data_IF_662282929706
#
_entry.id   IF_662282929706
#
_cell.length_a   1.000
_cell.length_b   1.000
_cell.length_c   1.000
_cell.angle_alpha   90.00
_cell.angle_beta   90.00
_cell.angle_gamma   90.00
#
_symmetry.space_group_name_H-M   'P 1'
#
loop_
_entity.id
_entity.type
_entity.pdbx_description
1 polymer ?
#
# COMPACT_ATOMS: atom_id res chain seq x y z
N UNK A 1 7.38 29.38 1.82
CA UNK A 1 6.54 29.76 2.70
C UNK A 1 5.64 31.26 2.21
N UNK A 2 5.09 30.44 1.33
CA UNK A 2 4.27 31.60 0.20
C UNK A 2 2.65 32.31 1.40
N UNK A 3 3.07 33.73 2.28
CA UNK A 3 1.65 34.31 2.52
C UNK A 3 1.10 34.91 1.88
N UNK A 4 -0.32 34.68 1.21
CA UNK A 4 -1.33 35.52 0.68
C UNK A 4 -1.85 35.89 1.14
N UNK A 5 -1.33 37.27 1.56
CA UNK A 5 -2.37 38.53 2.51
C UNK A 5 -3.51 38.31 1.57
N UNK A 6 -5.06 38.40 1.90
CA UNK A 6 -6.07 38.26 1.56
C UNK A 6 -6.84 39.77 2.22
N UNK A 7 -6.62 40.80 2.42
CA UNK A 7 -7.43 42.02 2.70
C UNK A 7 -9.35 42.03 2.44
N UNK A 8 -10.28 41.80 3.67
CA UNK A 8 -11.76 41.96 3.20
C UNK A 8 -11.58 42.96 4.38
N UNK A 9 -12.28 43.52 3.50
CA UNK A 9 -13.04 45.00 4.18
C UNK A 9 -14.65 44.58 4.78
N UNK A 10 -14.74 44.54 5.88
CA UNK A 10 -16.36 44.62 6.55
C UNK A 10 -16.84 46.31 6.51
N UNK A 11 -18.13 46.08 7.02
CA UNK A 11 -18.67 47.57 7.14
C UNK A 11 -18.30 48.52 7.92
N UNK A 12 -17.64 47.33 9.05
CA UNK A 12 -16.52 48.40 10.19
C UNK A 12 -15.09 48.47 9.93
N UNK A 13 -14.52 48.80 8.92
CA UNK A 13 -13.35 48.72 8.41
C UNK A 13 -12.39 47.76 8.99
N UNK A 14 -12.60 46.49 9.19
CA UNK A 14 -11.49 45.55 9.72
C UNK A 14 -11.00 44.83 9.01
N UNK A 15 -9.46 45.03 8.33
CA UNK A 15 -8.95 43.51 7.71
C UNK A 15 -8.75 42.25 8.47
N UNK A 16 -9.33 41.47 8.41
CA UNK A 16 -9.15 40.47 8.27
C UNK A 16 -7.94 39.32 7.91
N UNK A 17 -6.56 39.28 8.27
CA UNK A 17 -5.31 38.47 7.51
C UNK A 17 -5.86 36.81 7.62
N UNK A 18 -5.55 36.14 6.62
CA UNK A 18 -6.16 34.41 6.23
C UNK A 18 -4.88 34.13 6.43
N UNK A 19 -4.20 33.26 6.74
CA UNK A 19 -2.49 32.48 7.07
C UNK A 19 -3.58 31.39 5.86
N UNK A 20 -2.73 31.22 5.03
CA UNK A 20 -2.95 29.90 4.45
C UNK A 20 -1.89 28.77 4.27
N UNK A 21 -1.64 27.50 4.91
CA UNK A 21 -0.85 26.45 4.81
C UNK A 21 -0.62 25.73 3.75
N UNK A 22 0.35 25.83 3.53
CA UNK A 22 1.10 24.63 2.15
C UNK A 22 0.85 23.09 2.95
N UNK A 23 -0.35 22.31 1.88
CA UNK A 23 -0.36 20.83 2.28
C UNK A 23 1.05 20.46 2.22
N UNK A 24 1.22 18.61 2.48
CA UNK A 24 2.49 18.23 2.13
C UNK A 24 2.59 18.01 0.47
N UNK A 25 1.84 17.75 -0.08
CA UNK A 25 1.39 17.70 -1.59
C UNK A 25 1.45 19.17 -2.71
N UNK A 26 2.06 20.67 -1.88
CA UNK A 26 1.73 21.40 -2.18
C UNK A 26 0.85 22.57 -2.53
N UNK A 27 -0.26 21.88 -2.49
CA UNK A 27 -1.85 22.11 -2.31
C UNK A 27 -1.75 23.41 -1.44
N UNK A 28 -2.68 24.81 -2.04
CA UNK A 28 -3.05 25.18 -0.70
C UNK A 28 -4.44 24.71 -0.16
N UNK A 29 -4.60 24.97 0.96
CA UNK A 29 -5.93 24.97 1.62
C UNK A 29 -6.78 25.98 0.92
N UNK A 30 -8.31 25.31 1.38
CA UNK A 30 -9.19 26.36 0.72
C UNK A 30 -9.61 27.41 1.80
N UNK A 31 -9.75 28.69 1.78
CA UNK A 31 -10.23 29.28 2.47
C UNK A 31 -12.00 29.16 2.46
N UNK A 32 -11.96 28.48 4.21
CA UNK A 32 -13.68 28.95 4.70
C UNK A 32 -13.50 30.31 5.27
N UNK A 33 -14.79 30.80 4.23
CA UNK A 33 -15.19 32.35 5.12
C UNK A 33 -16.69 31.77 5.53
N UNK A 34 -16.36 32.73 7.14
CA UNK A 34 -17.72 31.92 7.97
C UNK A 34 -17.38 33.84 8.24
N UNK A 35 -18.96 34.71 7.58
CA UNK A 35 -19.43 36.00 8.69
C UNK A 35 -19.34 37.18 7.87
N UNK A 36 -18.99 36.96 6.39
CA UNK A 36 -18.47 38.24 5.74
C UNK A 36 -19.58 38.52 4.54
N UNK A 37 -19.94 39.45 4.13
CA UNK A 37 -20.69 39.80 2.51
C UNK A 37 -19.76 39.99 1.62
N UNK A 38 -18.81 40.07 1.76
CA UNK A 38 -18.18 40.33 0.30
C UNK A 38 -16.07 40.57 0.27
N UNK A 39 -15.67 39.86 0.26
CA UNK A 39 -14.40 39.87 -0.04
C UNK A 39 -13.73 40.28 -1.42
N UNK A 40 -12.92 41.55 -2.05
CA UNK A 40 -12.49 42.04 -3.11
C UNK A 40 -10.47 41.65 -3.11
N UNK A 41 -10.35 40.59 -4.08
CA UNK A 41 -8.58 40.50 -4.10
C UNK A 41 -8.33 41.59 -5.31
N UNK A 42 -7.15 41.89 -5.18
CA UNK A 42 -6.85 43.02 -6.40
C UNK A 42 -5.80 42.11 -7.03
N UNK A 43 -6.06 40.78 -7.35
CA UNK A 43 -5.43 39.80 -8.70
C UNK A 43 -6.42 39.70 -9.45
N UNK A 44 -6.00 39.97 -10.67
CA UNK A 44 -7.11 39.66 -11.79
C UNK A 44 -7.41 38.56 -11.98
N UNK A 45 -6.71 37.67 -11.83
CA UNK A 45 -6.69 36.28 -12.26
C UNK A 45 -8.03 35.92 -11.63
N UNK A 46 -8.54 36.36 -10.21
CA UNK A 46 -10.08 36.03 -9.46
C UNK A 46 -10.99 36.30 -9.64
N UNK A 47 -11.27 37.06 -11.16
CA UNK A 47 -12.62 37.86 -11.54
C UNK A 47 -13.91 36.79 -11.78
N UNK A 48 -13.24 35.40 -11.87
CA UNK A 48 -14.50 34.89 -12.50
C UNK A 48 -15.04 33.53 -11.48
N UNK A 49 -14.33 33.93 -10.17
CA UNK A 49 -15.27 32.21 -9.45
C UNK A 49 -15.83 32.96 -8.31
N UNK A 50 -17.40 33.26 -8.21
CA UNK A 50 -17.87 33.39 -7.32
C UNK A 50 -19.16 34.45 -7.08
N UNK A 51 -20.03 34.16 -7.48
CA UNK A 51 -21.76 34.80 -7.35
C UNK A 51 -22.22 34.02 -6.57
N UNK A 52 -22.06 34.49 -4.87
CA UNK A 52 -22.83 33.90 -4.17
C UNK A 52 -24.62 33.82 -4.50
N UNK A 53 -25.43 33.24 -4.31
CA UNK A 53 -26.44 33.68 -4.48
C UNK A 53 -26.98 34.59 -2.84
N UNK A 54 -28.03 35.07 -3.29
CA UNK A 54 -28.66 36.19 -2.18
C UNK A 54 -30.02 36.41 -3.01
N UNK A 55 -30.96 36.15 -2.51
CA UNK A 55 -32.63 36.56 -2.99
C UNK A 55 -32.87 37.63 -2.37
N UNK A 56 -33.01 38.77 -3.79
CA UNK A 56 -34.27 39.43 -3.44
C UNK A 56 -34.21 40.04 -4.98
N UNK A 57 -35.40 40.05 -5.19
CA UNK A 57 -35.42 40.37 -6.86
C UNK A 57 -36.10 41.87 -6.97
N UNK A 58 -34.88 42.21 -7.73
CA UNK A 58 -35.20 43.80 -8.40
C UNK A 58 -36.11 43.39 -9.64
N UNK A 59 -36.74 44.60 -10.06
CA UNK A 59 -38.20 45.23 -11.08
C UNK A 59 -37.65 44.88 -12.54
N UNK A 60 -38.62 44.49 -13.27
CA UNK A 60 -38.72 43.97 -14.94
C UNK A 60 -37.80 44.89 -15.63
N UNK A 61 -36.46 45.19 -16.38
CA UNK A 61 -36.69 45.78 -17.44
C UNK A 61 -35.95 44.99 -18.59
N UNK A 62 -36.63 45.44 -19.77
CA UNK A 62 -36.22 45.35 -21.29
C UNK A 62 -35.38 44.09 -21.62
N UNK A 63 -36.31 43.23 -22.61
CA UNK A 63 -35.82 42.48 -23.81
C UNK A 63 -34.63 42.90 -24.23
N UNK A 64 -33.19 42.25 -24.74
CA UNK A 64 -32.35 42.68 -25.25
C UNK A 64 -30.88 41.97 -24.73
N UNK A 65 -30.50 41.10 -23.87
CA UNK A 65 -29.84 40.26 -23.93
C UNK A 65 -29.66 38.84 -23.91
N UNK A 66 -30.23 37.77 -24.45
CA UNK A 66 -30.34 36.73 -24.45
C UNK A 66 -29.28 36.29 -25.20
N UNK A 67 -27.98 36.25 -24.96
CA UNK A 67 -27.13 35.17 -25.67
C UNK A 67 -25.93 35.42 -24.73
N UNK A 68 -25.24 34.31 -24.77
CA UNK A 68 -23.82 33.84 -24.15
C UNK A 68 -22.79 34.22 -22.73
N UNK A 69 -23.63 33.11 -21.94
CA UNK A 69 -23.04 32.56 -21.17
C UNK A 69 -23.66 30.73 -20.94
N UNK A 70 -23.13 30.39 -21.62
CA UNK A 70 -23.34 29.06 -21.76
C UNK A 70 -22.06 28.58 -20.96
N UNK A 71 -21.92 28.60 -19.49
CA UNK A 71 -20.75 28.19 -18.70
C UNK A 71 -21.15 26.76 -18.71
N UNK A 72 -20.51 25.95 -19.58
CA UNK A 72 -20.25 24.25 -19.17
C UNK A 72 -19.31 24.26 -17.74
N UNK A 73 -20.10 24.25 -16.71
CA UNK A 73 -19.72 23.28 -15.83
C UNK A 73 -20.08 21.70 -15.57
N UNK A 74 -18.86 21.27 -16.54
CA UNK A 74 -18.99 19.95 -16.46
C UNK A 74 -18.78 19.14 -15.18
N UNK A 75 -19.36 19.70 -14.05
CA UNK A 75 -19.24 19.00 -13.16
C UNK A 75 -18.84 17.44 -13.55
N UNK A 76 -17.86 16.87 -13.17
CA UNK A 76 -16.89 15.17 -13.75
C UNK A 76 -17.71 15.01 -12.12
N UNK A 77 -18.77 14.31 -12.21
CA UNK A 77 -19.56 13.55 -11.09
C UNK A 77 -18.24 12.51 -10.70
N UNK A 78 -17.51 13.05 -9.88
CA UNK A 78 -16.03 11.81 -9.44
C UNK A 78 -16.99 10.41 -9.27
N UNK A 79 -16.91 9.50 -9.61
CA UNK A 79 -17.03 8.68 -9.56
C UNK A 79 -16.55 7.72 -7.98
N UNK A 80 -17.34 7.32 -7.31
CA UNK A 80 -16.71 6.70 -6.11
C UNK A 80 -16.32 5.90 -6.21
N UNK A 81 -15.44 5.75 -6.48
CA UNK A 81 -14.03 4.71 -7.25
C UNK A 81 -12.36 5.30 -7.69
N UNK A 82 -12.65 6.39 -7.84
CA UNK A 82 -11.43 6.72 -8.35
C UNK A 82 -10.55 7.37 -6.75
N UNK A 83 -9.92 6.18 -6.63
CA UNK A 83 -8.87 6.65 -5.46
C UNK A 83 -7.44 6.36 -6.37
N UNK A 84 -6.32 7.19 -5.57
CA UNK A 84 -4.82 6.91 -6.20
C UNK A 84 -4.01 7.04 -5.02
N UNK A 85 -3.01 6.65 -5.18
CA UNK A 85 -1.68 6.92 -4.32
C UNK A 85 -1.55 8.41 -3.90
N UNK A 86 -0.25 8.52 -3.38
CA UNK A 86 0.18 9.59 -2.57
C UNK A 86 1.20 10.42 -4.03
N UNK A 87 1.82 9.66 -5.07
CA UNK A 87 2.76 10.14 -5.50
C UNK A 87 1.65 10.52 -7.06
N UNK A 88 0.74 10.49 -7.60
CA UNK A 88 -0.27 10.66 -7.86
C UNK A 88 -1.30 11.79 -7.66
N UNK A 89 -1.01 12.54 -6.61
CA UNK A 89 -2.10 13.57 -6.24
C UNK A 89 -1.23 14.90 -6.64
N UNK A 90 -2.47 15.76 -6.94
CA UNK A 90 -2.18 16.93 -7.38
C UNK A 90 -3.17 17.78 -7.14
N UNK A 91 -2.88 19.02 -7.46
CA UNK A 91 -3.59 20.12 -7.08
C UNK A 91 -4.83 20.51 -8.01
N UNK A 92 -6.15 20.08 -8.05
CA UNK A 92 -6.67 19.87 -9.00
C UNK A 92 -6.66 18.52 -9.48
N UNK A 93 -6.32 17.77 -8.99
CA UNK A 93 -6.37 16.03 -9.61
C UNK A 93 -7.71 15.31 -9.49
N UNK A 94 -7.80 14.87 -10.28
CA UNK A 94 -9.64 13.92 -10.09
C UNK A 94 -9.50 12.83 -9.23
N UNK A 95 -8.61 12.40 -8.56
CA UNK A 95 -8.28 11.25 -7.77
C UNK A 95 -8.05 11.15 -6.24
N UNK A 96 -8.91 10.44 -5.42
CA UNK A 96 -8.42 10.96 -4.01
C UNK A 96 -7.31 10.30 -3.41
N UNK A 97 -6.58 10.74 -3.05
CA UNK A 97 -5.33 10.39 -2.70
C UNK A 97 -5.34 9.01 -0.92
N UNK A 98 -4.39 8.87 -0.42
CA UNK A 98 -4.45 8.16 0.81
C UNK A 98 -5.17 8.60 2.16
N UNK A 99 -5.26 9.63 2.01
CA UNK A 99 -6.00 10.72 2.94
C UNK A 99 -7.41 10.95 3.34
N UNK A 100 -7.47 10.87 1.96
CA UNK A 100 -9.02 10.76 1.67
C UNK A 100 -9.76 9.52 1.71
N UNK A 101 -9.21 8.37 1.84
CA UNK A 101 -9.80 7.02 1.08
C UNK A 101 -11.03 6.77 2.10
N UNK A 102 -11.16 7.07 3.05
CA UNK A 102 -12.39 7.08 3.81
C UNK A 102 -13.76 7.10 3.36
N UNK A 103 -13.40 8.48 2.23
CA UNK A 103 -14.51 8.44 1.36
C UNK A 103 -14.53 8.00 0.35
N UNK A 104 -13.85 7.07 0.22
CA UNK A 104 -14.09 5.84 -0.73
C UNK A 104 -14.66 4.50 -0.33
N UNK A 105 -13.98 4.28 0.42
CA UNK A 105 -14.21 2.79 1.38
C UNK A 105 -14.33 3.10 3.15
N UNK A 106 -15.45 3.11 3.78
CA UNK A 106 -15.62 3.02 5.09
C UNK A 106 -14.42 2.81 6.03
N UNK A 107 -13.87 1.25 5.80
CA UNK A 107 -13.31 0.64 6.26
C UNK A 107 -11.64 0.76 6.08
N UNK A 108 -11.47 1.89 5.36
CA UNK A 108 -10.17 2.79 5.57
C UNK A 108 -9.71 3.26 6.86
N UNK A 109 -10.98 3.69 7.17
CA UNK A 109 -10.87 4.64 8.35
C UNK A 109 -10.83 3.56 9.68
N UNK A 110 -11.01 2.47 9.52
CA UNK A 110 -9.88 1.30 10.96
C UNK A 110 -9.45 1.22 11.75
N UNK A 111 -9.06 0.68 12.66
CA UNK A 111 -8.35 0.60 13.95
C UNK A 111 -7.48 -0.23 13.60
N UNK A 112 -8.01 -1.36 12.29
CA UNK A 112 -6.81 -2.10 12.61
C UNK A 112 -6.11 -2.35 10.73
N UNK A 113 -5.77 -1.13 10.77
CA UNK A 113 -5.63 -0.62 9.14
C UNK A 113 -3.79 -1.17 9.11
N UNK A 114 -3.49 -1.44 7.95
CA UNK A 114 -2.13 -1.54 6.83
C UNK A 114 -1.96 -1.01 6.01
N UNK A 115 -0.56 -0.25 5.52
CA UNK A 115 0.74 -0.80 6.52
C UNK A 115 1.17 -0.67 7.47
N UNK A 116 1.90 -1.06 8.21
CA UNK A 116 2.52 -0.79 9.77
C UNK A 116 4.08 -0.22 9.57
N UNK A 117 4.53 0.39 10.73
CA UNK A 117 5.79 0.19 11.00
C UNK A 117 6.23 -0.81 12.12
N UNK A 118 7.06 -1.83 12.14
CA UNK A 118 7.67 -2.62 12.35
C UNK A 118 8.74 -2.27 13.48
N UNK A 119 8.67 -1.41 14.77
CA UNK A 119 9.59 -1.25 15.72
C UNK A 119 10.19 -2.84 16.30
N UNK A 120 10.91 -3.11 15.94
CA UNK A 120 11.76 -4.76 16.02
C UNK A 120 11.65 -5.07 17.38
N UNK A 121 12.24 -3.49 18.01
CA UNK A 121 12.23 -3.59 20.05
C UNK A 121 11.14 -3.65 20.77
N UNK A 122 9.67 -3.65 19.78
CA UNK A 122 8.64 -3.94 20.78
C UNK A 122 8.11 -4.90 20.19
N UNK A 123 8.21 -5.63 19.31
CA UNK A 123 7.94 -6.82 18.59
C UNK A 123 7.74 -8.21 19.86
N UNK A 124 7.05 -9.25 20.04
CA UNK A 124 6.92 -9.83 20.91
C UNK A 124 7.24 -11.31 20.49
N UNK A 125 8.20 -12.33 21.08
CA UNK A 125 8.31 -13.59 20.61
C UNK A 125 7.26 -14.71 20.96
N UNK A 126 6.71 -15.60 19.60
CA UNK A 126 6.04 -16.21 19.72
C UNK A 126 6.23 -17.45 19.27
N UNK A 127 6.75 -18.85 20.18
CA UNK A 127 6.43 -19.93 19.91
C UNK A 127 5.60 -20.78 18.62
N UNK A 128 4.57 -20.44 18.32
CA UNK A 128 3.58 -20.49 17.87
C UNK A 128 3.82 -20.31 15.91
N UNK A 129 4.77 -19.31 15.75
CA UNK A 129 5.30 -19.19 14.95
C UNK A 129 6.04 -19.70 14.49
N UNK A 130 6.03 -21.12 13.61
CA UNK A 130 6.84 -22.27 12.95
C UNK A 130 7.09 -21.92 11.76
N UNK A 131 8.03 -22.46 11.19
CA UNK A 131 8.21 -22.37 9.71
C UNK A 131 7.14 -22.70 9.13
N UNK A 132 6.72 -22.24 7.18
CA UNK A 132 5.79 -22.25 6.52
C UNK A 132 6.16 -23.75 6.15
N UNK A 133 4.95 -24.25 5.40
CA UNK A 133 5.07 -25.43 4.69
C UNK A 133 4.45 -25.02 3.42
N UNK A 134 5.28 -24.79 2.06
CA UNK A 134 4.76 -24.69 0.78
C UNK A 134 4.49 -25.23 -0.23
N UNK A 135 3.62 -25.91 -0.45
CA UNK A 135 2.69 -26.43 -1.63
C UNK A 135 2.42 -25.91 -2.73
N UNK A 136 3.11 -26.76 -3.80
CA UNK A 136 2.80 -26.17 -5.79
C UNK A 136 3.96 -25.15 -5.80
N UNK A 137 4.15 -24.57 -4.55
CA UNK A 137 5.28 -23.31 -4.69
C UNK A 137 5.91 -23.52 -6.10
N UNK A 138 6.76 -24.91 -6.44
CA UNK A 138 7.64 -25.24 -7.00
C UNK A 138 7.06 -25.48 -8.58
N UNK A 139 6.03 -25.90 -8.55
CA UNK A 139 5.46 -25.81 -9.40
C UNK A 139 5.61 -24.98 -10.73
N UNK A 140 5.65 -25.32 -12.13
CA UNK A 140 5.84 -24.45 -13.13
C UNK A 140 4.61 -24.52 -13.50
N UNK A 141 3.93 -22.94 -13.64
CA UNK A 141 2.53 -22.72 -14.19
C UNK A 141 2.63 -21.35 -15.13
N UNK A 142 1.54 -20.88 -15.84
CA UNK A 142 1.69 -20.52 -16.96
C UNK A 142 0.46 -18.89 -16.31
N UNK A 143 0.92 -17.72 -16.38
CA UNK A 143 -0.34 -17.36 -16.41
C UNK A 143 0.03 -15.58 -16.88
N UNK A 144 -1.02 -14.71 -16.78
CA UNK A 144 -0.87 -13.23 -16.96
C UNK A 144 -0.15 -12.38 -16.30
N UNK A 145 0.94 -11.88 -16.69
CA UNK A 145 1.17 -10.52 -16.35
C UNK A 145 0.77 -9.15 -16.45
N UNK A 146 0.50 -8.80 -15.58
CA UNK A 146 -0.54 -7.74 -15.84
C UNK A 146 -0.50 -5.88 -15.02
N UNK A 147 -0.22 -5.21 -16.00
CA UNK A 147 0.01 -3.74 -15.26
C UNK A 147 -1.93 -3.04 -15.41
N UNK A 148 -2.53 -3.15 -13.81
CA UNK A 148 -3.30 -2.94 -14.04
C UNK A 148 -4.14 -1.43 -13.69
N UNK A 149 -2.77 -0.68 -13.97
CA UNK A 149 -2.84 0.87 -13.81
C UNK A 149 -2.53 1.40 -12.16
N UNK A 150 -2.17 0.65 -11.76
CA UNK A 150 -1.99 0.33 -10.01
C UNK A 150 -1.01 -0.01 -9.68
N UNK A 151 -0.94 -1.48 -10.11
CA UNK A 151 0.31 -1.70 -9.83
C UNK A 151 0.64 -3.14 -10.84
N UNK A 152 1.64 -4.00 -10.68
CA UNK A 152 1.95 -4.79 -11.89
C UNK A 152 1.44 -6.36 -10.74
N UNK A 153 0.42 -7.43 -11.06
CA UNK A 153 -0.25 -8.17 -11.00
C UNK A 153 0.42 -9.27 -11.80
N UNK A 154 0.05 -10.47 -10.97
CA UNK A 154 0.09 -12.07 -11.87
C UNK A 154 -0.77 -12.90 -10.87
N UNK A 155 -2.08 -13.54 -11.34
CA UNK A 155 -2.64 -14.70 -10.82
C UNK A 155 -1.90 -15.72 -10.66
N UNK A 156 -2.20 -16.56 -9.43
CA UNK A 156 -1.48 -17.80 -9.12
C UNK A 156 -2.72 -18.73 -9.08
N UNK A 157 -2.23 -19.97 -9.41
CA UNK A 157 -2.71 -21.13 -9.65
C UNK A 157 -3.40 -21.51 -7.74
N UNK A 158 -4.57 -21.70 -7.85
CA UNK A 158 -4.74 -22.42 -6.58
C UNK A 158 -4.07 -23.67 -5.93
N UNK A 159 -3.71 -24.40 -6.60
CA UNK A 159 -2.90 -25.19 -6.23
C UNK A 159 -1.62 -25.03 -5.67
N UNK A 160 -1.33 -23.48 -5.27
CA UNK A 160 -0.17 -23.06 -4.87
C UNK A 160 -0.66 -23.00 -3.25
N UNK A 161 -0.18 -23.31 -2.22
CA UNK A 161 -0.75 -23.15 -0.69
C UNK A 161 0.42 -23.32 0.41
N UNK A 162 0.08 -22.58 1.14
CA UNK A 162 0.89 -21.89 2.50
C UNK A 162 -0.21 -22.35 3.44
N UNK A 163 0.94 -23.45 4.66
CA UNK A 163 0.38 -23.73 5.80
C UNK A 163 1.31 -23.51 7.16
N UNK A 164 0.92 -23.49 8.09
CA UNK A 164 1.72 -23.78 9.21
C UNK A 164 2.16 -22.36 9.88
N UNK A 165 2.81 -21.62 10.37
CA UNK A 165 3.32 -20.31 11.37
C UNK A 165 2.02 -20.05 11.61
N UNK A 166 1.03 -20.75 13.04
CA UNK A 166 -0.01 -20.47 13.41
C UNK A 166 -1.18 -20.30 12.76
N UNK A 167 -1.06 -20.42 11.09
CA UNK A 167 -2.18 -20.46 10.34
C UNK A 167 -3.29 -21.82 10.56
N UNK A 168 -4.50 -20.93 11.25
CA UNK A 168 -4.99 -22.31 11.79
C UNK A 168 -5.83 -22.98 10.67
N UNK A 169 -5.68 -23.04 9.42
CA UNK A 169 -6.16 -23.83 8.29
C UNK A 169 -5.02 -23.62 7.00
N UNK A 170 -5.23 -24.19 5.82
CA UNK A 170 -3.96 -24.10 4.64
C UNK A 170 -5.02 -22.71 4.14
N UNK A 171 -3.93 -21.61 3.58
CA UNK A 171 -4.59 -20.83 2.34
C UNK A 171 -4.24 -21.28 1.02
N UNK A 172 -4.46 -20.99 0.04
CA UNK A 172 -4.45 -20.84 -1.37
C UNK A 172 -4.18 -19.73 -2.07
N UNK A 173 -3.32 -19.82 -2.96
CA UNK A 173 -2.85 -18.56 -3.71
C UNK A 173 -3.94 -17.69 -4.73
N UNK A 174 -3.65 -16.97 -4.86
CA UNK A 174 -4.67 -15.87 -5.56
C UNK A 174 -4.18 -14.91 -6.31
N UNK A 175 -2.85 -14.75 -5.70
CA UNK A 175 -2.11 -13.18 -6.90
C UNK A 175 -1.50 -12.39 -6.49
N UNK A 176 0.19 -12.46 -6.42
CA UNK A 176 0.75 -11.77 -6.47
C UNK A 176 0.67 -10.19 -7.07
N UNK A 177 1.21 -8.81 -5.97
CA UNK A 177 1.37 -7.87 -6.66
C UNK A 177 2.66 -7.20 -5.89
N UNK A 178 2.60 -5.98 -6.54
CA UNK A 178 4.27 -5.51 -6.33
C UNK A 178 4.55 -4.16 -6.08
N UNK A 179 4.66 -3.12 -5.12
CA UNK A 179 4.76 -2.50 -4.26
C UNK A 179 6.30 -1.46 -5.10
N UNK A 180 6.21 -0.38 -5.62
CA UNK A 180 7.21 0.32 -6.26
C UNK A 180 7.98 1.34 -6.01
N UNK A 181 9.19 1.72 -5.42
CA UNK A 181 9.55 3.34 -5.17
C UNK A 181 10.23 3.65 -6.30
N UNK A 182 10.89 5.10 -6.63
CA UNK A 182 11.42 5.51 -7.96
C UNK A 182 12.89 5.06 -7.80
N UNK A 183 12.99 4.45 -8.84
CA UNK A 183 14.77 3.85 -9.37
C UNK A 183 15.47 3.15 -7.95
N UNK A 184 14.68 2.18 -7.58
CA UNK A 184 15.86 1.72 -5.97
C UNK A 184 15.06 2.74 -4.85
N UNK A 185 14.60 4.18 -4.72
CA UNK A 185 14.75 4.72 -3.76
C UNK A 185 12.98 3.81 -2.84
N UNK A 186 12.89 4.38 -1.75
CA UNK A 186 11.31 3.67 -0.95
C UNK A 186 10.49 4.37 -1.56
N UNK A 187 10.17 2.05 -1.52
CA UNK A 187 8.78 2.21 -2.47
C UNK A 187 7.75 0.68 -1.56
N UNK A 188 8.70 0.56 -0.70
CA UNK A 188 7.68 -0.66 0.25
C UNK A 188 6.47 -0.20 1.21
N UNK A 189 5.22 -0.80 0.94
CA UNK A 189 4.15 -0.36 2.20
C UNK A 189 4.42 -0.22 3.59
N UNK A 190 5.07 -1.40 4.03
CA UNK A 190 5.43 -1.66 5.39
C UNK A 190 7.27 -0.89 5.72
N UNK A 191 7.47 -0.97 7.05
CA UNK A 191 8.64 -0.50 7.32
C UNK A 191 9.28 -0.94 8.82
N UNK A 192 10.28 -1.22 8.60
CA UNK A 192 11.17 -1.97 9.80
C UNK A 192 12.07 -0.29 10.54
N UNK A 193 12.11 -0.71 11.56
CA UNK A 193 12.35 0.51 12.70
C UNK A 193 12.24 1.50 11.50
N UNK A 194 11.35 2.15 11.16
CA UNK A 194 11.51 4.05 10.20
C UNK A 194 11.84 3.57 8.68
N UNK A 195 12.01 2.60 8.52
CA UNK A 195 13.21 2.19 7.26
C UNK A 195 12.03 1.84 5.82
N UNK A 196 11.96 2.42 5.08
CA UNK A 196 11.77 1.46 3.82
C UNK A 196 12.59 0.87 2.88
N UNK A 197 12.42 -0.43 2.14
CA UNK A 197 12.62 -0.82 1.46
C UNK A 197 12.84 -0.69 -0.23
N UNK A 198 13.23 -0.87 -1.33
CA UNK A 198 12.67 -0.34 -2.80
C UNK A 198 11.92 -1.08 -3.14
N UNK A 199 11.39 -2.03 -2.74
CA UNK A 199 9.83 -2.11 -3.60
C UNK A 199 9.48 -3.59 -2.09
N UNK A 200 7.78 -4.22 -2.54
CA UNK A 200 7.67 -5.16 -1.85
C UNK A 200 7.23 -5.90 -2.22
N UNK A 201 6.79 -7.20 -2.51
CA UNK A 201 6.03 -8.21 -2.89
C UNK A 201 4.79 -8.87 -2.18
N UNK A 202 3.48 -8.65 -2.21
CA UNK A 202 2.44 -9.62 -2.03
C UNK A 202 2.16 -10.54 -2.45
N UNK A 203 2.34 -11.55 -1.57
CA UNK A 203 1.22 -12.79 -1.86
C UNK A 203 0.00 -12.80 -1.36
N UNK A 204 -0.79 -12.88 -1.95
CA UNK A 204 -2.22 -12.65 -1.55
C UNK A 204 -3.21 -13.95 -1.62
N UNK A 205 -3.32 -14.53 -0.41
CA UNK A 205 -3.98 -16.00 -0.28
C UNK A 205 -5.22 -16.10 0.26
N UNK A 206 -6.03 -16.45 0.37
CA UNK A 206 -7.58 -16.78 1.25
C UNK A 206 -7.62 -17.96 1.53
N UNK A 207 -8.13 -18.49 2.92
CA UNK A 207 -8.77 -19.70 3.48
C UNK A 207 -9.18 -20.70 2.03
N UNK A 208 -8.75 -21.75 2.29
CA UNK A 208 -8.83 -22.88 1.46
C UNK A 208 -10.30 -23.49 1.08
N UNK A 209 -11.12 -22.48 2.05
CA UNK A 209 -13.10 -23.02 2.24
C UNK A 209 -13.20 -21.97 1.06
N UNK A 210 -12.76 -20.51 0.72
CA UNK A 210 -13.38 -19.79 0.22
C UNK A 210 -13.38 -20.14 -1.31
N UNK A 211 -14.17 -19.49 -2.20
CA UNK A 211 -14.18 -19.81 -3.93
C UNK A 211 -13.40 -18.19 -4.21
N UNK A 212 -13.51 -16.98 -3.66
CA UNK A 212 -13.47 -15.74 -4.06
C UNK A 212 -12.19 -15.07 -2.73
N UNK A 213 -11.80 -13.90 -3.38
CA UNK A 213 -11.25 -12.93 -2.32
C UNK A 213 -12.32 -12.32 -1.62
N UNK A 214 -13.80 -11.94 -1.93
CA UNK A 214 -14.85 -10.99 -1.90
C UNK A 214 -15.19 -12.06 -0.48
N UNK A 215 -15.39 -13.56 -0.72
CA UNK A 215 -15.82 -14.14 0.05
C UNK A 215 -14.81 -13.81 1.68
N UNK A 216 -13.55 -14.76 1.00
CA UNK A 216 -12.27 -14.45 2.44
C UNK A 216 -12.34 -12.85 3.32
N UNK A 217 -13.07 -11.88 2.53
CA UNK A 217 -12.80 -10.38 3.07
C UNK A 217 -13.98 -10.21 4.28
N UNK A 218 -14.88 -11.32 4.11
CA UNK A 218 -15.73 -11.16 5.16
C UNK A 218 -15.41 -12.09 6.59
N UNK A 219 -14.42 -12.60 6.62
CA UNK A 219 -14.06 -13.62 7.92
C UNK A 219 -13.03 -12.38 8.06
N UNK A 220 -12.81 -12.50 9.40
CA UNK A 220 -11.52 -11.25 10.37
C UNK A 220 -10.49 -11.82 9.64
N UNK A 221 -10.09 -13.51 9.62
CA UNK A 221 -9.16 -13.36 9.18
C UNK A 221 -8.75 -14.66 8.03
N UNK A 222 -9.57 -14.37 6.69
CA UNK A 222 -10.22 -15.04 5.49
C UNK A 222 -9.36 -14.95 4.84
N UNK A 223 -8.19 -13.56 4.64
CA UNK A 223 -7.35 -13.56 4.03
C UNK A 223 -5.78 -13.50 4.98
N UNK A 224 -4.67 -14.13 3.77
CA UNK A 224 -3.22 -14.36 4.30
C UNK A 224 -2.44 -13.50 3.47
N UNK A 225 -1.63 -12.65 3.75
CA UNK A 225 -0.58 -12.09 3.09
C UNK A 225 0.78 -12.60 3.83
N UNK A 226 1.69 -12.71 2.39
CA UNK A 226 2.82 -12.48 2.65
C UNK A 226 3.61 -12.02 1.62
N UNK A 227 4.32 -11.20 2.62
CA UNK A 227 5.27 -9.37 2.48
C UNK A 227 6.11 -9.63 2.47
N UNK A 228 7.24 -9.21 1.45
CA UNK A 228 8.95 -9.93 1.30
C UNK A 228 9.16 -8.27 0.57
N UNK A 229 10.01 -8.07 1.67
CA UNK A 229 10.82 -6.75 0.86
C UNK A 229 11.96 -6.92 -0.20
N UNK A 230 12.28 -5.81 -1.05
CA UNK A 230 13.35 -6.25 -2.15
C UNK A 230 14.74 -5.44 -1.58
N UNK A 231 15.91 -5.79 -1.62
CA UNK A 231 17.36 -4.86 -1.60
C UNK A 231 17.89 -4.93 -2.60
N UNK A 232 19.04 -3.54 -2.94
CA UNK A 232 19.68 -3.23 -3.99
C UNK A 232 20.66 -4.45 -3.69
N UNK A 233 21.10 -5.11 -4.58
CA UNK A 233 22.78 -6.13 -4.87
C UNK A 233 23.03 -5.32 -6.03
N UNK A 234 24.46 -6.07 -5.78
CA UNK A 234 25.77 -6.03 -6.82
C UNK A 234 25.77 -6.50 -8.52
N UNK A 235 24.73 -7.38 -7.88
CA UNK A 235 24.27 -8.84 -9.31
C UNK A 235 22.75 -8.65 -9.77
N UNK A 236 23.01 -9.12 -10.69
CA UNK A 236 21.30 -9.45 -11.38
C UNK A 236 20.78 -10.70 -10.52
N UNK A 237 19.68 -10.76 -10.07
CA UNK A 237 18.49 -12.17 -10.01
C UNK A 237 18.29 -12.80 -11.41
N UNK A 238 18.71 -13.90 -11.62
CA UNK A 238 18.27 -14.35 -12.87
C UNK A 238 17.22 -14.84 -12.87
N UNK A 239 16.52 -15.30 -11.79
CA UNK A 239 15.30 -15.91 -11.42
C UNK A 239 13.85 -14.79 -11.54
N UNK A 240 14.37 -13.78 -11.54
CA UNK A 240 14.02 -12.83 -12.12
C UNK A 240 13.64 -12.01 -14.02
N UNK A 241 14.42 -12.58 -14.49
CA UNK A 241 14.52 -12.05 -15.87
C UNK A 241 13.08 -12.29 -16.64
N UNK A 242 12.29 -13.35 -16.56
CA UNK A 242 10.69 -13.48 -16.84
C UNK A 242 10.06 -12.36 -17.01
N UNK A 243 10.21 -11.65 -15.26
CA UNK A 243 9.68 -10.65 -14.83
C UNK A 243 9.51 -9.44 -15.85
N UNK A 244 11.08 -9.13 -15.72
CA UNK A 244 12.14 -8.15 -16.49
C UNK A 244 11.62 -8.08 -17.21
N UNK A 245 11.97 -8.91 -18.60
CA UNK A 245 11.09 -8.73 -19.61
C UNK A 245 9.83 -8.06 -19.92
N UNK A 246 9.04 -9.18 -19.31
CA UNK A 246 7.47 -9.03 -19.51
C UNK A 246 7.06 -7.65 -19.38
N UNK A 247 7.97 -6.87 -18.28
CA UNK A 247 7.60 -5.30 -18.34
C UNK A 247 7.33 -4.31 -19.82
N UNK A 248 8.61 -4.54 -20.26
CA UNK A 248 8.92 -3.88 -21.32
C UNK A 248 7.38 -3.53 -22.21
N UNK A 249 6.27 -5.09 -22.27
CA UNK A 249 5.26 -5.43 -23.04
C UNK A 249 4.19 -4.65 -22.29
N UNK A 250 4.31 -4.49 -21.22
CA UNK A 250 3.12 -3.86 -20.29
C UNK A 250 3.56 -2.48 -19.70
N UNK A 251 4.18 -1.77 -19.92
CA UNK A 251 4.95 -0.76 -19.63
C UNK A 251 3.54 0.51 -19.81
N UNK A 252 2.34 0.11 -20.32
CA UNK A 252 1.23 1.22 -20.13
C UNK A 252 0.21 0.47 -19.62
N UNK A 253 -0.81 0.82 -18.86
CA UNK A 253 -2.04 0.52 -17.74
C UNK A 253 -2.99 0.27 -18.93
N UNK A 254 -3.36 -1.23 -18.28
CA UNK A 254 -4.67 -1.84 -18.45
C UNK A 254 -3.69 -2.87 -19.91
N UNK A 255 -2.30 -3.38 -19.90
CA UNK A 255 -1.96 -4.06 -20.90
C UNK A 255 -0.99 -5.38 -19.80
N UNK A 256 -1.06 -6.73 -21.04
CA UNK A 256 -0.64 -7.65 -20.11
C UNK A 256 0.34 -8.59 -21.31
N UNK A 257 0.91 -9.56 -20.87
CA UNK A 257 1.30 -10.56 -21.50
C UNK A 257 1.37 -11.90 -20.55
N UNK A 258 1.84 -12.81 -21.25
CA UNK A 258 1.93 -14.21 -20.80
C UNK A 258 3.07 -14.79 -19.89
N UNK A 259 3.60 -15.28 -18.65
CA UNK A 259 4.58 -15.61 -17.98
C UNK A 259 4.30 -17.02 -18.14
N UNK A 260 5.37 -17.67 -18.96
CA UNK A 260 5.37 -19.00 -18.90
C UNK A 260 6.51 -19.77 -18.15
N UNK A 261 6.39 -21.06 -17.98
CA UNK A 261 7.40 -21.73 -16.71
C UNK A 261 7.99 -21.35 -15.96
N UNK A 262 7.16 -20.05 -15.07
CA UNK A 262 7.57 -19.68 -13.80
C UNK A 262 6.78 -20.64 -12.53
N UNK A 263 7.93 -20.49 -11.66
CA UNK A 263 7.06 -21.15 -10.11
C UNK A 263 7.05 -20.08 -9.29
N UNK A 264 6.39 -19.97 -8.04
CA UNK A 264 6.31 -19.18 -7.38
C UNK A 264 7.75 -18.96 -6.38
N UNK A 265 8.42 -20.06 -6.09
CA UNK A 265 9.67 -20.24 -5.24
C UNK A 265 10.86 -19.28 -6.53
N UNK A 266 10.39 -19.01 -7.48
CA UNK A 266 11.44 -18.24 -8.26
C UNK A 266 11.81 -16.72 -7.74
N UNK A 267 10.08 -16.12 -7.21
CA UNK A 267 10.33 -15.15 -6.49
C UNK A 267 10.53 -14.35 -5.06
N UNK A 268 10.43 -15.66 -4.61
CA UNK A 268 10.59 -15.62 -3.03
C UNK A 268 12.20 -15.96 -2.71
N UNK A 269 12.23 -15.52 -1.72
CA UNK A 269 13.46 -16.15 -0.86
C UNK A 269 13.48 -18.09 -0.88
N UNK A 270 14.32 -18.71 -0.39
CA UNK A 270 14.46 -20.05 -0.48
C UNK A 270 13.77 -20.93 1.47
N UNK A 271 13.04 -21.71 1.22
CA UNK A 271 12.41 -21.81 2.56
C UNK A 271 13.36 -21.78 3.55
N UNK A 272 14.46 -22.15 3.30
CA UNK A 272 15.54 -21.96 4.81
C UNK A 272 16.11 -20.76 4.93
N UNK A 273 15.74 -19.67 4.37
CA UNK A 273 15.57 -18.04 4.28
C UNK A 273 14.38 -17.77 5.18
N UNK A 274 13.50 -18.57 5.30
CA UNK A 274 11.51 -17.53 5.46
C UNK A 274 11.51 -17.79 6.98
N UNK A 275 12.20 -18.90 7.76
CA UNK A 275 12.08 -18.72 9.29
C UNK A 275 11.96 -17.63 10.19
N UNK A 276 12.55 -16.50 9.61
CA UNK A 276 12.27 -15.67 10.52
C UNK A 276 11.69 -14.06 9.55
N UNK A 277 10.40 -14.11 10.48
CA UNK A 277 8.95 -12.98 10.25
C UNK A 277 9.00 -12.43 11.37
N UNK A 278 7.64 -11.30 10.82
CA UNK A 278 6.88 -11.03 11.77
C UNK A 278 5.23 -11.16 11.47
N UNK A 279 4.23 -11.23 12.42
CA UNK A 279 3.17 -10.97 12.38
C UNK A 279 2.19 -10.36 13.00
N UNK A 280 1.44 -9.90 12.40
CA UNK A 280 0.03 -9.16 12.60
C UNK A 280 -1.30 -9.33 12.32
N UNK A 281 -2.36 -9.11 12.96
CA UNK A 281 -3.57 -8.86 12.18
C UNK A 281 -4.02 -7.53 11.46
N UNK A 282 -3.90 -6.95 10.27
CA UNK A 282 -4.28 -5.82 9.84
C UNK A 282 -5.43 -6.00 8.64
N UNK A 283 -5.19 -5.43 7.75
CA UNK A 283 -6.31 -4.84 6.79
C UNK A 283 -5.66 -5.06 5.11
N UNK A 284 -6.41 -5.08 4.08
CA UNK A 284 -5.82 -4.58 3.14
C UNK A 284 -5.60 -3.13 2.87
N UNK A 285 -4.03 -3.16 2.01
CA UNK A 285 -3.59 -1.54 2.14
C UNK A 285 -4.12 -0.60 1.19
N UNK A 286 -4.71 -1.20 -0.02
CA UNK A 286 -5.75 -0.28 -0.85
C UNK A 286 -7.21 -0.21 -0.47
N UNK A 287 -8.01 0.58 -0.90
CA UNK A 287 -9.29 0.64 -0.98
C UNK A 287 -9.99 -1.13 -1.53
N UNK A 288 -10.61 -1.93 -0.71
CA UNK A 288 -11.72 -1.21 0.02
C UNK A 288 -11.58 -1.39 1.51
N UNK A 289 -9.42 -1.66 1.53
CA UNK A 289 -9.09 -1.49 3.04
C UNK A 289 -9.70 -2.40 4.06
N UNK A 290 -10.34 -3.94 3.85
CA UNK A 290 -11.01 -4.37 4.58
C UNK A 290 -10.28 -5.67 5.89
N UNK A 291 -10.32 -5.36 7.36
CA UNK A 291 -10.02 -5.67 8.39
C UNK A 291 -9.89 -7.58 8.49
N UNK A 292 -9.38 -7.76 7.62
CA UNK A 292 -9.63 -9.17 7.56
C UNK A 292 -8.21 -10.34 6.93
N UNK A 293 -7.09 -9.28 7.00
CA UNK A 293 -5.67 -9.91 6.57
C UNK A 293 -4.76 -10.18 8.05
N UNK A 294 -4.50 -11.53 7.94
CA UNK A 294 -3.37 -12.43 9.09
C UNK A 294 -1.97 -11.66 7.88
N UNK A 295 -1.56 -10.84 8.00
CA UNK A 295 -0.17 -10.24 7.67
C UNK A 295 1.10 -11.67 8.29
N UNK A 296 2.08 -11.70 7.04
CA UNK A 296 3.08 -12.48 7.41
C UNK A 296 4.07 -11.09 6.52
N UNK A 297 5.16 -10.98 7.46
CA UNK A 297 6.08 -10.01 6.48
C UNK A 297 7.90 -10.49 7.19
N UNK A 298 7.96 -10.87 5.87
CA UNK A 298 9.27 -11.73 6.28
C UNK A 298 10.81 -10.98 6.41
N UNK A 299 11.54 -10.99 6.92
CA UNK A 299 12.76 -10.25 7.21
C UNK A 299 14.19 -10.30 6.36
N UNK A 300 13.93 -11.64 5.58
CA UNK A 300 15.23 -11.58 4.41
C UNK A 300 14.56 -11.31 3.25
N UNK A 301 15.59 -10.52 2.72
CA UNK A 301 14.81 -9.71 1.22
C UNK A 301 15.26 -10.51 0.23
N UNK A 302 14.74 -10.05 -0.41
CA UNK A 302 14.77 -10.42 -2.25
C UNK A 302 15.96 -9.68 -2.89
N UNK A 303 17.10 -10.12 -3.29
CA UNK A 303 18.12 -9.21 -3.91
C UNK A 303 17.40 -9.04 -5.24
N UNK A 304 17.96 -7.67 -5.70
CA UNK A 304 17.74 -6.80 -7.23
C UNK A 304 18.91 -6.45 -7.66
N UNK A 305 19.25 -6.29 -8.94
CA UNK A 305 20.15 -4.61 -9.32
C UNK A 305 19.59 -3.89 -9.55
N UNK A 306 20.45 -2.95 -9.35
CA UNK A 306 19.76 -1.10 -9.62
C UNK A 306 19.22 -1.06 -10.96
N UNK A 307 19.48 -1.96 -12.26
CA UNK A 307 18.93 -1.82 -13.45
C UNK A 307 18.02 -2.88 -13.41
N UNK A 308 17.52 -4.20 -12.49
CA UNK A 308 16.19 -4.75 -12.36
C UNK A 308 15.33 -3.85 -11.57
N UNK A 309 15.61 -3.59 -10.26
CA UNK A 309 14.80 -2.47 -9.77
C UNK A 309 15.04 -1.30 -10.99
N UNK A 310 15.00 -0.65 -11.38
CA UNK A 310 15.01 0.73 -12.43
C UNK A 310 14.04 0.23 -13.32
N UNK A 311 13.86 -1.21 -14.19
CA UNK A 311 12.76 -1.39 -14.87
C UNK A 311 11.46 -1.27 -14.23
N UNK A 312 11.17 -1.51 -13.29
CA UNK A 312 9.90 -1.32 -12.80
C UNK A 312 9.66 0.38 -12.73
N UNK A 313 10.03 1.54 -12.88
CA UNK A 313 10.04 2.67 -12.99
C UNK A 313 9.83 3.38 -14.07
N UNK A 314 9.83 2.27 -15.59
CA UNK A 314 9.16 2.72 -16.39
C UNK A 314 7.92 2.36 -16.78
N UNK A 315 7.33 1.65 -15.70
CA UNK A 315 5.67 1.32 -16.04
C UNK A 315 5.02 2.75 -15.49
N UNK A 316 3.61 3.04 -16.32
CA UNK A 316 2.79 3.72 -16.39
C UNK A 316 1.51 3.49 -15.68
N UNK A 317 1.31 4.79 -14.70
CA UNK A 317 -0.16 4.68 -13.77
C UNK A 317 -1.26 5.03 -15.15
N UNK A 318 -2.61 4.74 -14.97
CA UNK A 318 -4.04 4.78 -15.96
C UNK A 318 -4.07 6.32 -15.97
N UNK A 319 -3.04 7.02 -14.99
CA UNK A 319 -3.44 8.65 -15.65
C UNK A 319 -1.60 9.17 -16.45
N UNK A 320 -1.26 7.60 -17.02
CA UNK A 320 -0.16 8.21 -17.84
C UNK A 320 1.34 8.63 -17.02
N UNK A 321 1.50 8.51 -15.64
CA UNK A 321 2.48 9.39 -14.78
C UNK A 321 3.44 7.73 -14.51
N UNK A 322 4.75 7.68 -14.25
CA UNK A 322 5.56 6.78 -13.90
C UNK A 322 4.93 6.15 -12.39
N UNK A 323 4.40 4.69 -12.29
CA UNK A 323 4.46 3.78 -11.50
C UNK A 323 5.25 3.81 -10.86
N UNK A 324 5.16 5.16 -9.77
CA UNK A 324 5.97 4.88 -8.55
C UNK A 324 5.48 5.27 -7.45
N UNK A 325 6.24 4.96 -6.40
CA UNK A 325 5.20 5.15 -4.47
C UNK A 325 3.95 4.96 -4.80
N UNK A 326 4.46 2.87 -5.12
CA UNK A 326 3.02 2.39 -5.03
C UNK A 326 2.44 2.20 -3.80
N UNK A 327 2.46 2.99 -2.65
CA UNK A 327 2.61 2.59 -1.15
C UNK A 327 1.54 3.82 -0.33
N UNK A 328 0.53 3.49 0.16
CA UNK A 328 0.08 3.50 1.27
C UNK A 328 0.87 4.26 2.55
N UNK A 329 0.85 5.01 3.23
CA UNK A 329 1.39 5.80 4.31
C UNK A 329 1.09 4.64 5.57
N UNK A 330 2.24 4.56 6.19
CA UNK A 330 2.02 3.44 7.29
C UNK A 330 0.77 3.88 8.45
N UNK A 331 0.07 2.88 9.12
CA UNK A 331 -1.06 3.05 10.07
C UNK A 331 -0.48 2.69 11.05
N UNK A 332 -0.90 3.60 12.01
CA UNK A 332 -1.16 3.49 13.64
C UNK A 332 -1.82 2.35 13.82
N UNK A 333 -0.73 1.25 15.28
CA UNK A 333 -0.92 -0.23 15.33
C UNK A 333 -2.37 0.36 16.39
N UNK A 334 -2.96 1.48 17.05
CA UNK A 334 -3.94 1.49 18.04
C UNK A 334 -4.31 0.29 18.64
N UNK A 335 -2.56 -0.31 19.28
CA UNK A 335 -2.59 -0.89 20.72
C UNK A 335 -2.90 -2.61 20.16
N UNK A 336 -2.53 -2.98 18.80
CA UNK A 336 -2.23 -4.53 18.48
C UNK A 336 -0.50 -4.67 18.58
N UNK A 337 -0.60 -5.74 18.71
CA UNK A 337 0.88 -6.35 19.03
C UNK A 337 1.07 -7.08 17.72
N UNK A 338 2.44 -6.85 17.69
CA UNK A 338 3.27 -7.46 16.20
C UNK A 338 4.02 -8.76 16.60
N UNK A 339 4.17 -9.51 16.11
CA UNK A 339 4.83 -11.13 16.67
C UNK A 339 6.16 -11.59 15.61
N UNK A 340 6.77 -11.95 16.26
CA UNK A 340 8.12 -12.21 15.94
C UNK A 340 8.25 -13.55 15.64
N UNK A 341 8.41 -14.96 15.00
CA UNK A 341 9.27 -15.78 14.78
C UNK A 341 10.05 -16.45 15.66
N UNK A 342 9.91 -16.95 16.59
CA UNK A 342 11.03 -17.67 17.74
C UNK A 342 11.82 -18.06 16.88
N UNK A 343 13.27 -18.15 17.41
CA UNK A 343 14.48 -19.64 16.98
C UNK A 343 14.29 -20.36 18.22
N UNK A 344 13.24 -21.26 18.19
CA UNK A 344 13.52 -23.12 18.63
C UNK A 344 14.16 -23.13 19.12
N UNK A 345 15.30 -23.25 18.00
CA UNK A 345 16.71 -23.72 18.30
C UNK A 345 17.31 -24.01 19.38
N UNK A 346 17.42 -23.03 19.99
CA UNK A 346 18.33 -22.42 21.16
C UNK A 346 18.05 -23.16 22.47
N UNK A 347 16.38 -23.75 22.65
CA UNK A 347 15.54 -24.29 24.15
C UNK A 347 16.26 -25.99 24.14
N UNK A 348 15.83 -26.36 22.53
CA UNK A 348 16.40 -27.96 22.59
C UNK A 348 17.87 -28.09 22.81
N UNK A 349 18.75 -27.40 22.08
CA UNK A 349 20.18 -27.55 22.06
C UNK A 349 20.45 -26.79 23.46
N UNK A 350 20.37 -26.09 24.79
CA UNK A 350 20.21 -25.83 25.76
C UNK A 350 19.82 -26.69 26.69
N UNK A 351 18.61 -27.63 26.18
CA UNK A 351 17.99 -28.64 27.38
C UNK A 351 18.91 -30.03 26.81
N UNK A 352 19.33 -30.41 25.56
CA UNK A 352 20.21 -31.39 25.65
C UNK A 352 21.87 -31.11 25.79
N UNK A 353 22.12 -30.18 26.21
CA UNK A 353 23.55 -29.54 26.81
C UNK A 353 23.37 -30.02 28.16
N UNK A 354 22.32 -29.06 29.11
CA UNK A 354 22.24 -30.00 30.43
C UNK A 354 22.10 -31.51 30.61
N UNK A 355 21.61 -32.08 29.84
CA UNK A 355 20.60 -33.60 30.30
C UNK A 355 22.16 -34.05 29.79
N UNK A 356 23.58 -33.68 29.01
CA UNK A 356 24.19 -34.69 29.11
C UNK A 356 25.23 -34.46 29.73
N UNK A 357 25.31 -32.76 30.18
CA UNK A 357 25.95 -32.58 31.39
C UNK A 357 25.70 -33.19 33.01
N UNK A 358 24.39 -33.16 33.13
CA UNK A 358 24.02 -34.23 34.09
C UNK A 358 24.24 -35.60 34.15
N UNK A 359 24.57 -36.19 32.83
CA UNK A 359 24.62 -37.57 32.72
C UNK A 359 26.41 -38.11 32.89
N UNK A 360 26.80 -36.98 32.10
CA UNK A 360 27.96 -37.13 32.56
C UNK A 360 28.85 -37.08 34.08
N UNK A 361 28.12 -36.09 35.40
CA UNK A 361 28.38 -36.17 36.33
C UNK A 361 27.90 -37.17 37.15
N UNK A 362 26.62 -37.79 36.47
CA UNK A 362 25.99 -38.82 37.46
C UNK A 362 26.18 -40.19 36.98
N UNK A 363 27.29 -40.43 36.14
CA UNK A 363 27.79 -42.09 35.36
C UNK A 363 29.14 -41.88 36.72
N UNK A 364 29.29 -43.08 37.77
CA UNK A 364 30.34 -43.05 38.44
C UNK A 364 31.63 -44.09 37.59
N UNK A 365 32.99 -43.23 37.50
CA UNK A 365 34.17 -43.69 36.86
C UNK A 365 34.46 -45.32 37.11
N UNK A 366 34.67 -46.04 36.14
CA UNK A 366 34.70 -47.20 36.34
C UNK A 366 36.31 -47.91 37.12
N UNK A 367 36.05 -48.74 38.01
CA UNK A 367 37.11 -48.60 39.10
C UNK A 367 38.24 -49.66 38.45
#
# INVERSE_FOLDING_TARGET
MLCLVIHCEGPDGWATIVRRRTLPDGCLTPCKFTGFPACHSEDPRWRSSGAIQGSTAPPALGQGWRSWIRIHHRWRTISYGDWCYQSQVTCGGNCIGPDGWTTVAEACGGKAQSPINIVTRRTLPDGRLTPFTFTGYQEAFHSFITNNGRTVQVDLPATAKVQGGDLAVPYKAVQLHLHLGKDGGPGSEHSIDGERYPMELHIVNIKEEYNSLDEALKDLAGVGVLGFFYEQSGSSNKKYDSIINALNTINIPNSNTTLSDVSLDMFIPSQSNMTSYFRYQGSLTTPPCEEAVVWTVFRNTIPLSRQQLAAFSRLQFADGKPMVGTYRPVQPLNGRLVYRSGSQVILVSTLLLITSVISAIVLPLPK
#
